data_IF_338814581958
#
_entry.id   IF_338814581958
#
_cell.length_a   1.000
_cell.length_b   1.000
_cell.length_c   1.000
_cell.angle_alpha   90.00
_cell.angle_beta   90.00
_cell.angle_gamma   90.00
#
_symmetry.space_group_name_H-M   'P 1'
#
loop_
_entity.id
_entity.type
_entity.pdbx_description
1 polymer ?
#
# COMPACT_ATOMS: atom_id res chain seq x y z
N UNK A 1 1.13 -16.73 44.89
CA UNK A 1 1.53 -16.59 43.21
C UNK A 1 3.24 -16.80 43.04
N UNK A 2 3.59 -17.46 42.05
CA UNK A 2 5.15 -17.49 41.73
C UNK A 2 5.46 -15.90 41.45
N UNK A 3 6.61 -15.67 41.37
CA UNK A 3 7.29 -14.14 40.99
C UNK A 3 8.03 -14.80 39.63
N UNK A 4 7.81 -15.97 38.97
CA UNK A 4 8.46 -16.51 37.61
C UNK A 4 6.97 -16.38 36.97
N UNK A 5 6.09 -16.64 36.84
CA UNK A 5 4.71 -16.39 36.63
C UNK A 5 4.59 -14.56 35.96
N UNK A 6 4.80 -13.87 36.48
CA UNK A 6 4.64 -12.44 36.49
C UNK A 6 5.41 -11.97 35.31
N UNK A 7 6.64 -12.41 35.37
CA UNK A 7 7.64 -12.22 34.66
C UNK A 7 7.90 -12.59 32.93
N UNK A 8 6.91 -13.14 32.56
CA UNK A 8 6.63 -14.22 31.52
C UNK A 8 5.31 -13.18 30.55
N UNK A 9 4.56 -12.82 31.76
CA UNK A 9 3.41 -11.94 30.81
C UNK A 9 3.87 -10.36 30.32
N UNK A 10 5.13 -9.91 31.04
CA UNK A 10 5.63 -8.86 30.28
C UNK A 10 5.78 -8.74 29.16
N UNK A 11 6.82 -9.53 28.89
CA UNK A 11 7.85 -9.88 28.22
C UNK A 11 6.70 -9.91 26.48
N UNK A 12 5.94 -10.48 26.16
CA UNK A 12 4.53 -10.26 25.18
C UNK A 12 4.26 -9.27 24.74
N UNK A 13 3.59 -8.21 26.27
CA UNK A 13 3.29 -7.22 25.13
C UNK A 13 4.70 -5.61 24.99
N UNK A 14 5.52 -6.37 24.62
CA UNK A 14 6.42 -5.76 24.05
C UNK A 14 7.05 -6.28 22.76
N UNK A 15 6.18 -6.92 22.14
CA UNK A 15 5.81 -7.49 20.79
C UNK A 15 4.88 -7.09 19.90
N UNK A 16 4.50 -6.18 20.52
CA UNK A 16 3.34 -5.51 19.59
C UNK A 16 3.99 -4.28 18.58
N UNK A 17 4.75 -5.44 17.47
CA UNK A 17 5.22 -4.88 16.14
C UNK A 17 3.51 -4.12 15.54
N UNK A 18 4.21 -2.84 15.17
CA UNK A 18 2.60 -2.47 14.07
C UNK A 18 3.58 -2.87 12.61
N UNK A 19 2.94 -4.38 12.32
CA UNK A 19 3.03 -4.70 10.62
C UNK A 19 2.70 -4.15 10.05
N UNK A 20 3.59 -3.40 9.20
CA UNK A 20 3.16 -2.20 7.93
C UNK A 20 3.32 -3.60 6.39
N UNK A 21 2.45 -4.18 6.61
CA UNK A 21 2.15 -5.56 5.67
C UNK A 21 1.94 -4.85 4.44
N UNK A 22 3.02 -5.66 3.73
CA UNK A 22 3.06 -5.15 2.13
C UNK A 22 1.61 -5.50 1.46
N UNK A 23 0.80 -4.06 0.33
CA UNK A 23 -0.22 -4.41 -0.40
C UNK A 23 -0.54 -5.51 -0.66
N UNK A 24 -0.72 -6.51 -0.53
CA UNK A 24 -0.94 -7.72 -1.47
C UNK A 24 -2.45 -7.53 -3.18
N UNK A 25 -2.26 -7.98 -3.52
CA UNK A 25 -2.74 -7.93 -4.98
C UNK A 25 -4.53 -7.57 -4.98
N UNK A 26 -4.96 -8.48 -3.97
CA UNK A 26 -6.37 -8.09 -3.81
C UNK A 26 -6.89 -6.66 -2.86
N UNK A 27 -5.95 -6.26 -1.94
CA UNK A 27 -5.99 -5.06 -1.47
C UNK A 27 -5.39 -3.64 -2.70
N UNK A 28 -4.77 -4.19 -3.78
CA UNK A 28 -4.16 -3.21 -4.42
C UNK A 28 -5.85 -2.70 -5.40
N UNK A 29 -6.07 -4.60 -6.07
CA UNK A 29 -7.13 -4.06 -6.75
C UNK A 29 -8.59 -3.72 -6.28
N UNK A 30 -8.65 -3.57 -5.07
CA UNK A 30 -10.04 -2.84 -4.17
C UNK A 30 -9.39 -1.29 -4.31
N UNK A 31 -8.81 -0.89 -3.88
CA UNK A 31 -7.97 0.81 -4.13
C UNK A 31 -8.53 1.22 -5.61
N UNK A 32 -8.16 0.44 -6.69
CA UNK A 32 -8.01 0.67 -8.00
C UNK A 32 -9.12 0.95 -8.14
N UNK A 33 -10.24 0.02 -7.65
CA UNK A 33 -11.98 0.64 -8.40
C UNK A 33 -12.12 1.38 -7.51
N UNK A 34 -11.80 2.10 -6.06
CA UNK A 34 -12.36 3.30 -5.53
C UNK A 34 -11.57 4.30 -5.99
N UNK A 35 -10.52 4.11 -6.37
CA UNK A 35 -9.70 5.31 -7.05
C UNK A 35 -10.35 6.00 -8.70
N UNK A 36 -11.17 4.50 -9.15
CA UNK A 36 -11.60 4.48 -10.37
C UNK A 36 -12.81 5.52 -10.45
N UNK A 37 -13.75 5.71 -9.27
CA UNK A 37 -14.88 6.32 -8.57
C UNK A 37 -14.48 8.13 -9.11
N UNK A 38 -15.67 9.01 -9.91
CA UNK A 38 -15.68 10.13 -9.70
C UNK A 38 -14.90 11.23 -9.08
N UNK A 39 -15.45 10.58 -7.60
CA UNK A 39 -14.95 11.40 -6.17
C UNK A 39 -13.31 10.99 -5.41
N UNK A 40 -12.76 10.11 -6.63
CA UNK A 40 -11.18 9.58 -5.93
C UNK A 40 -10.60 10.65 -5.70
N UNK A 41 -9.66 10.67 -4.62
CA UNK A 41 -8.57 11.29 -4.55
C UNK A 41 -7.94 11.13 -6.22
N UNK A 42 -7.65 10.36 -6.76
CA UNK A 42 -7.10 10.25 -8.30
C UNK A 42 -7.74 11.17 -9.61
N UNK A 43 -8.97 11.50 -8.70
CA UNK A 43 -9.23 13.03 -10.15
C UNK A 43 -8.87 14.08 -10.41
N UNK A 44 -8.73 14.43 -9.08
CA UNK A 44 -7.81 15.88 -8.64
C UNK A 44 -6.15 15.77 -9.15
N UNK A 45 -5.66 15.12 -9.88
CA UNK A 45 -4.46 15.43 -10.50
C UNK A 45 -4.12 14.60 -11.65
N UNK A 46 -3.68 15.55 -12.86
CA UNK A 46 -3.26 14.40 -14.01
C UNK A 46 -2.54 13.55 -13.58
N UNK A 47 -2.65 12.43 -14.95
CA UNK A 47 -1.74 11.25 -14.82
C UNK A 47 -0.67 11.34 -14.66
N UNK A 48 0.82 11.22 -14.34
CA UNK A 48 1.75 11.32 -14.44
C UNK A 48 2.35 10.40 -15.75
N UNK A 49 2.92 11.21 -16.61
CA UNK A 49 3.78 10.48 -17.83
C UNK A 49 4.86 8.97 -17.09
N UNK A 50 5.06 9.56 -16.16
CA UNK A 50 6.39 8.63 -15.67
C UNK A 50 5.01 7.78 -14.59
N UNK A 51 3.91 7.57 -14.59
CA UNK A 51 3.61 6.46 -13.27
C UNK A 51 3.92 5.02 -13.51
N UNK A 52 4.57 4.94 -14.28
CA UNK A 52 5.47 3.17 -13.83
C UNK A 52 6.38 3.43 -12.70
N UNK A 53 7.03 4.44 -12.58
CA UNK A 53 8.23 4.64 -11.65
C UNK A 53 7.43 5.15 -9.99
N UNK A 54 6.29 5.06 -9.86
CA UNK A 54 5.28 5.08 -8.51
C UNK A 54 5.34 4.01 -8.07
N UNK A 55 5.09 2.93 -9.31
CA UNK A 55 4.75 1.31 -9.14
C UNK A 55 6.01 0.58 -8.45
N UNK A 56 7.28 1.80 -9.18
CA UNK A 56 8.77 0.74 -8.88
C UNK A 56 9.14 1.45 -7.32
N UNK A 57 8.52 2.72 -7.21
CA UNK A 57 8.81 3.49 -5.72
C UNK A 57 8.42 2.17 -4.61
N UNK A 58 6.76 2.79 -5.01
CA UNK A 58 5.99 1.38 -4.03
C UNK A 58 6.57 0.32 -3.60
N UNK A 59 6.83 -0.10 -4.84
CA UNK A 59 7.58 -1.66 -4.81
C UNK A 59 9.22 -1.67 -4.26
N UNK A 60 10.03 -1.11 -4.73
CA UNK A 60 11.34 -0.76 -3.66
C UNK A 60 11.51 -0.38 -2.61
N UNK A 61 10.05 0.40 -1.77
CA UNK A 61 9.98 0.83 -0.48
C UNK A 61 9.11 -0.33 0.39
N UNK A 62 8.53 -1.60 -0.26
CA UNK A 62 7.92 -2.42 -0.02
C UNK A 62 6.37 -2.66 0.20
N UNK A 63 6.03 -1.21 -0.25
CA UNK A 63 4.69 -0.77 0.53
C UNK A 63 3.50 -1.35 -0.51
N UNK A 64 3.69 -2.23 -1.59
CA UNK A 64 3.19 -3.51 -2.81
C UNK A 64 4.24 -4.53 -2.52
N UNK A 65 3.39 -5.38 -2.76
CA UNK A 65 3.96 -6.90 -3.28
C UNK A 65 4.25 -6.62 -4.81
N UNK A 66 5.30 -7.57 -5.41
CA UNK A 66 5.42 -8.05 -6.64
C UNK A 66 4.51 -8.03 -7.43
N UNK A 67 3.62 -9.07 -7.43
CA UNK A 67 2.38 -9.55 -7.85
C UNK A 67 1.62 -7.89 -7.92
N UNK A 68 0.99 -7.17 -7.07
CA UNK A 68 0.26 -6.13 -7.04
C UNK A 68 1.02 -5.08 -8.04
N UNK A 69 2.70 -4.84 -7.99
CA UNK A 69 3.24 -4.02 -9.18
C UNK A 69 3.08 -4.70 -10.10
N UNK A 70 3.10 -5.91 -10.97
CA UNK A 70 3.00 -6.40 -12.50
C UNK A 70 1.89 -6.15 -12.74
N UNK A 71 0.90 -6.07 -11.94
CA UNK A 71 -0.81 -6.39 -12.18
C UNK A 71 -1.05 -4.66 -12.26
N UNK A 72 -0.72 -3.97 -11.33
CA UNK A 72 -0.48 -2.28 -11.58
C UNK A 72 -0.28 -1.94 -13.20
N UNK A 73 0.91 -2.64 -13.46
CA UNK A 73 1.71 -2.55 -14.75
C UNK A 73 0.87 -3.14 -16.38
N UNK A 74 0.35 -3.57 -16.35
CA UNK A 74 -0.38 -4.95 -16.62
C UNK A 74 -2.01 -4.13 -17.26
N UNK A 75 -2.50 -3.60 -16.02
CA UNK A 75 -4.05 -3.00 -16.33
C UNK A 75 -3.98 -1.73 -16.20
N UNK A 76 -2.85 -0.72 -16.30
CA UNK A 76 -2.52 0.32 -16.22
C UNK A 76 -2.79 1.33 -14.75
N UNK A 77 -2.16 1.04 -14.12
CA UNK A 77 -2.64 1.29 -12.23
C UNK A 77 -1.86 1.65 -11.36
N UNK A 78 -1.40 2.48 -11.16
CA UNK A 78 -0.21 2.96 -9.88
C UNK A 78 -0.69 3.66 -8.74
N UNK A 79 0.31 3.48 -7.81
CA UNK A 79 -0.36 4.07 -6.47
C UNK A 79 0.44 5.38 -6.15
N UNK A 80 -0.72 5.91 -5.27
CA UNK A 80 -0.04 7.18 -4.62
C UNK A 80 0.34 7.17 -3.81
N UNK A 81 1.91 7.82 -3.36
CA UNK A 81 1.79 7.10 -1.46
C UNK A 81 1.88 8.58 -1.57
N UNK A 82 1.35 8.27 0.11
CA UNK A 82 1.10 9.25 1.03
C UNK A 82 2.58 9.67 1.70
N UNK A 83 3.06 10.72 1.73
CA UNK A 83 4.53 10.89 1.75
C UNK A 83 4.91 11.11 3.77
N UNK A 84 3.57 11.20 4.09
CA UNK A 84 3.65 11.60 5.62
C UNK A 84 3.25 10.44 6.35
N UNK A 85 2.54 9.51 5.56
CA UNK A 85 1.92 8.30 6.59
C UNK A 85 3.11 7.04 5.58
N UNK A 86 3.59 7.18 5.20
CA UNK A 86 4.87 6.44 3.86
C UNK A 86 3.77 5.09 3.79
N UNK A 87 2.58 4.98 3.62
CA UNK A 87 1.89 4.22 2.67
C UNK A 87 1.20 4.11 1.47
N UNK A 88 0.90 3.29 1.03
CA UNK A 88 0.10 3.96 -0.29
C UNK A 88 -1.77 4.21 0.04
N UNK A 89 -1.62 5.78 -0.32
CA UNK A 89 -2.98 6.44 0.18
C UNK A 89 -4.28 6.12 -0.81
N UNK A 90 -3.55 5.78 -1.98
CA UNK A 90 -4.74 5.22 -3.38
C UNK A 90 -4.19 4.80 -4.66
N UNK A 91 -4.82 3.99 -5.24
CA UNK A 91 -4.21 3.80 -6.32
C UNK A 91 -5.27 3.89 -7.55
N UNK A 92 -4.50 4.68 -8.39
CA UNK A 92 -5.01 5.35 -9.99
C UNK A 92 -4.80 4.70 -10.98
N UNK A 93 -5.73 5.39 -11.77
CA UNK A 93 -5.87 5.00 -13.43
C UNK A 93 -5.22 5.89 -14.26
N UNK A 94 -3.95 5.26 -14.53
CA UNK A 94 -3.02 5.66 -15.78
C UNK A 94 -4.18 6.14 -16.68
N UNK A 95 -4.92 6.62 -16.68
CA UNK A 95 -6.03 6.45 -18.15
C UNK A 95 -5.61 4.96 -18.94
N UNK A 96 -6.89 4.42 -19.55
CA UNK A 96 -6.66 3.27 -19.99
C UNK A 96 -5.87 3.53 -21.71
N UNK A 97 -4.53 2.40 -21.79
CA UNK A 97 -3.93 2.05 -23.03
C UNK A 97 -5.12 2.25 -23.98
#
# INVERSE_FOLDING_TARGET
>A
MNIKQLTFASVLSILSFESFASMNISEYQYRAIIGSQPHSRCNTFPVPSNWQQYIDDALYRGLITLRAANWGRANGFYPIIDMFRREVGAVCSAGKP
#
